data_IF_642005778348
#
_entry.id   IF_642005778348
#
_cell.length_a   1.000
_cell.length_b   1.000
_cell.length_c   1.000
_cell.angle_alpha   90.00
_cell.angle_beta   90.00
_cell.angle_gamma   90.00
#
_symmetry.space_group_name_H-M   'P 1'
#
loop_
_entity.id
_entity.type
_entity.pdbx_description
1 polymer ?
#
# COMPACT_ATOMS: atom_id res chain seq x y z
N UNK A 1 -58.65 21.61 -24.24
CA UNK A 1 -57.66 20.99 -24.31
C UNK A 1 -56.54 21.94 -23.93
N UNK A 2 -56.01 23.25 -24.24
CA UNK A 2 -54.76 23.56 -23.54
C UNK A 2 -54.69 23.73 -22.19
N UNK A 3 -55.71 23.66 -21.59
CA UNK A 3 -55.59 24.20 -19.92
C UNK A 3 -55.37 22.90 -19.39
N UNK A 4 -55.51 21.34 -19.63
CA UNK A 4 -55.05 20.15 -19.19
C UNK A 4 -53.57 19.80 -19.49
N UNK A 5 -52.97 20.91 -20.48
CA UNK A 5 -51.32 20.80 -21.15
C UNK A 5 -50.79 21.78 -20.04
N UNK A 6 -51.62 22.64 -19.49
CA UNK A 6 -50.37 23.44 -18.50
C UNK A 6 -50.31 22.88 -17.27
N UNK A 7 -51.42 21.86 -17.03
CA UNK A 7 -51.35 21.48 -15.66
C UNK A 7 -50.46 20.37 -15.52
N UNK A 8 -50.23 19.55 -16.26
CA UNK A 8 -49.40 18.74 -16.77
C UNK A 8 -47.66 19.05 -16.44
N UNK A 9 -47.70 20.20 -17.11
CA UNK A 9 -46.62 20.78 -17.47
C UNK A 9 -46.31 21.31 -15.76
N UNK A 10 -46.73 22.01 -14.95
CA UNK A 10 -46.46 22.40 -13.79
C UNK A 10 -46.39 21.64 -12.90
N UNK A 11 -46.94 19.87 -13.01
CA UNK A 11 -46.30 19.06 -12.42
C UNK A 11 -45.30 18.35 -12.27
N UNK A 12 -44.72 18.22 -13.58
CA UNK A 12 -43.37 18.12 -13.64
C UNK A 12 -42.33 19.00 -13.70
N UNK A 13 -42.69 20.14 -13.24
CA UNK A 13 -41.36 21.11 -12.35
C UNK A 13 -41.24 20.88 -11.38
N UNK A 14 -42.37 20.49 -10.44
CA UNK A 14 -42.31 20.22 -8.77
C UNK A 14 -41.39 18.85 -8.68
N UNK A 15 -41.06 18.46 -9.21
CA UNK A 15 -40.44 16.84 -9.17
C UNK A 15 -38.89 17.03 -9.44
N UNK A 16 -38.40 18.58 -10.40
CA UNK A 16 -36.99 18.70 -10.45
C UNK A 16 -36.26 18.93 -9.40
N UNK A 17 -36.93 19.06 -8.45
CA UNK A 17 -35.81 19.37 -6.98
C UNK A 17 -35.77 18.90 -5.89
N UNK A 18 -35.33 17.40 -5.94
CA UNK A 18 -34.51 16.66 -5.49
C UNK A 18 -33.41 16.97 -5.45
N UNK A 19 -32.32 17.79 -4.95
CA UNK A 19 -31.57 17.90 -4.37
C UNK A 19 -31.12 16.59 -4.13
N UNK A 20 -30.06 16.24 -4.59
CA UNK A 20 -29.17 14.88 -4.34
C UNK A 20 -27.88 15.71 -3.81
N UNK A 21 -28.22 16.10 -2.00
CA UNK A 21 -27.24 16.24 -1.61
C UNK A 21 -26.33 14.43 -1.58
N UNK A 22 -25.32 14.87 -2.74
CA UNK A 22 -24.09 13.86 -2.32
C UNK A 22 -23.44 13.84 -1.19
N UNK A 23 -23.97 13.05 -0.17
CA UNK A 23 -22.93 12.80 0.84
C UNK A 23 -21.85 12.51 0.52
N UNK A 24 -20.64 12.75 0.34
CA UNK A 24 -19.63 12.92 0.07
C UNK A 24 -19.80 12.40 1.63
N UNK A 25 -19.46 11.12 1.73
CA UNK A 25 -18.82 10.61 2.88
C UNK A 25 -16.94 10.70 2.74
N UNK A 26 -16.62 11.19 3.90
CA UNK A 26 -15.56 11.61 4.15
C UNK A 26 -15.02 10.25 4.81
N UNK A 27 -14.45 9.95 3.35
CA UNK A 27 -13.32 9.20 3.95
C UNK A 27 -12.42 9.31 4.72
N UNK A 28 -12.68 8.75 6.03
CA UNK A 28 -11.31 9.01 6.90
C UNK A 28 -10.42 7.93 6.69
N UNK A 29 -9.42 8.29 6.10
CA UNK A 29 -8.38 7.28 6.21
C UNK A 29 -8.04 7.08 7.58
N UNK A 30 -7.67 5.44 7.74
CA UNK A 30 -6.82 5.44 8.44
C UNK A 30 -5.91 5.77 9.29
N UNK A 31 -5.72 6.03 10.50
CA UNK A 31 -4.53 6.63 10.95
C UNK A 31 -3.44 5.45 11.06
N UNK A 32 -2.67 5.16 9.50
CA UNK A 32 -1.50 4.59 9.89
C UNK A 32 -0.57 5.00 10.72
N UNK A 33 -0.18 4.37 11.45
CA UNK A 33 1.26 4.19 12.69
C UNK A 33 2.54 2.97 11.77
N UNK A 34 3.39 3.79 11.51
CA UNK A 34 4.89 3.18 11.37
C UNK A 34 5.80 3.04 12.32
N UNK A 35 6.30 2.20 12.26
CA UNK A 35 7.30 1.55 13.49
C UNK A 35 8.72 1.13 12.93
N UNK A 36 9.43 2.05 12.87
CA UNK A 36 10.88 2.14 12.20
C UNK A 36 11.92 1.72 13.35
N UNK A 37 12.95 0.68 12.72
CA UNK A 37 13.45 0.32 13.16
C UNK A 37 15.00 0.58 12.08
N UNK A 38 16.06 0.91 12.50
CA UNK A 38 17.22 1.50 11.53
C UNK A 38 18.88 0.83 12.86
N UNK A 39 19.17 0.10 11.77
CA UNK A 39 20.78 -0.32 12.38
C UNK A 39 21.56 -0.01 11.42
N UNK A 40 23.12 -0.36 11.73
CA UNK A 40 23.93 -0.27 10.27
C UNK A 40 23.92 -0.98 9.18
N UNK A 41 23.66 -1.94 9.36
CA UNK A 41 23.03 -2.96 8.33
C UNK A 41 21.81 -3.66 8.07
N UNK A 42 20.92 -2.95 8.66
CA UNK A 42 19.23 -3.64 9.07
C UNK A 42 18.52 -2.44 9.41
N UNK A 43 17.51 -2.62 8.11
CA UNK A 43 16.56 -1.38 8.33
C UNK A 43 14.86 -2.15 8.49
N UNK A 44 13.75 -1.97 9.00
CA UNK A 44 12.30 -1.99 8.84
C UNK A 44 11.66 -0.64 8.64
N UNK A 45 10.23 -1.31 8.32
CA UNK A 45 9.31 -0.45 8.41
C UNK A 45 7.50 -1.39 8.60
N UNK A 46 7.67 -1.28 10.04
CA UNK A 46 6.43 -1.94 10.54
C UNK A 46 5.06 -0.96 10.27
N UNK A 47 3.96 -1.15 9.46
CA UNK A 47 2.87 -0.55 9.45
C UNK A 47 1.96 -1.46 10.20
N UNK A 48 0.90 -0.33 11.09
CA UNK A 48 -0.54 -0.94 11.41
C UNK A 48 -1.66 0.29 10.99
N UNK A 49 -3.03 -0.24 11.35
CA UNK A 49 -3.67 1.23 11.42
C UNK A 49 -4.71 0.82 12.95
N UNK A 50 -4.55 1.80 13.53
CA UNK A 50 -5.12 1.85 14.80
C UNK A 50 -6.86 1.56 14.40
N UNK A 51 -6.96 2.22 13.24
CA UNK A 51 -8.62 1.42 12.94
C UNK A 51 -8.23 0.57 11.92
N UNK A 52 -8.93 -0.58 11.73
CA UNK A 52 -8.29 -1.95 11.01
C UNK A 52 -8.90 -1.39 9.74
N UNK A 53 -8.43 -1.96 8.63
CA UNK A 53 -9.11 -1.89 7.53
C UNK A 53 -10.52 -2.90 7.65
N UNK A 54 -11.16 -2.92 6.55
CA UNK A 54 -12.04 -3.81 6.95
C UNK A 54 -11.23 -5.72 6.87
N UNK A 55 -9.82 -5.30 6.00
CA UNK A 55 -9.55 -6.68 5.05
C UNK A 55 -8.47 -6.90 5.96
N UNK A 56 -8.01 -5.52 5.04
CA UNK A 56 -5.97 -5.36 5.60
C UNK A 56 -5.65 -4.88 6.91
N UNK A 57 -5.04 -6.04 7.75
CA UNK A 57 -4.20 -5.63 9.03
C UNK A 57 -3.47 -5.09 9.44
N UNK A 58 -1.86 -5.30 8.29
CA UNK A 58 -0.78 -4.69 8.79
C UNK A 58 0.16 -5.39 7.82
N UNK A 59 1.12 -4.46 7.34
CA UNK A 59 2.21 -4.79 6.41
C UNK A 59 3.75 -4.63 6.79
N UNK A 60 4.44 -5.24 7.06
CA UNK A 60 6.38 -5.26 6.98
C UNK A 60 7.24 -4.85 5.69
N UNK A 61 8.24 -4.17 5.90
CA UNK A 61 9.16 -4.82 4.85
C UNK A 61 10.82 -4.51 5.79
N UNK A 62 11.51 -4.96 4.94
CA UNK A 62 12.92 -4.92 6.27
C UNK A 62 14.07 -4.97 4.80
N UNK A 63 14.91 -4.95 5.24
CA UNK A 63 16.44 -4.74 3.60
C UNK A 63 17.61 -5.10 5.13
N UNK A 64 18.40 -5.80 4.94
CA UNK A 64 19.35 -6.20 5.40
C UNK A 64 20.67 -6.30 4.81
N UNK A 65 22.20 -6.27 5.13
CA UNK A 65 22.99 -6.28 4.33
C UNK A 65 23.69 -7.64 5.10
N UNK A 66 23.65 -8.47 3.61
CA UNK A 66 24.50 -9.91 3.26
C UNK A 66 25.52 -10.34 3.55
N UNK A 67 26.60 -9.05 2.72
CA UNK A 67 27.99 -8.87 2.36
C UNK A 67 28.06 -7.97 1.94
N UNK A 68 29.33 -7.49 1.25
CA UNK A 68 29.53 -5.76 0.70
C UNK A 68 29.25 -5.94 -1.03
N UNK A 69 28.58 -6.86 -1.13
CA UNK A 69 28.18 -6.91 -2.71
C UNK A 69 26.18 -7.30 -3.00
N UNK A 70 25.93 -8.06 -1.71
CA UNK A 70 24.10 -8.35 -1.58
C UNK A 70 23.56 -8.01 -0.52
N UNK A 71 22.40 -7.84 -0.48
CA UNK A 71 21.37 -7.53 0.27
C UNK A 71 20.73 -8.55 0.47
N UNK A 72 19.89 -8.90 1.36
CA UNK A 72 18.43 -9.73 1.73
C UNK A 72 17.59 -8.52 1.89
N UNK A 73 15.70 -9.09 1.81
CA UNK A 73 14.79 -8.36 1.63
C UNK A 73 13.89 -9.28 2.04
N UNK A 74 13.04 -8.78 2.87
CA UNK A 74 11.64 -9.44 2.85
C UNK A 74 10.46 -8.20 3.46
N UNK A 75 9.42 -9.06 3.40
CA UNK A 75 8.05 -8.66 3.36
C UNK A 75 6.84 -9.30 3.71
N UNK A 76 5.89 -9.03 4.47
CA UNK A 76 4.65 -9.31 4.74
C UNK A 76 3.66 -8.55 4.63
N UNK A 77 2.47 -9.42 4.01
CA UNK A 77 0.70 -8.59 4.00
C UNK A 77 -0.23 -9.66 4.77
N UNK A 78 -0.38 -9.00 6.29
CA UNK A 78 -1.46 -9.58 6.52
C UNK A 78 -2.63 -8.77 6.62
N UNK A 79 -3.84 -9.99 6.30
CA UNK A 79 -5.09 -9.45 6.03
C UNK A 79 -6.05 -10.11 7.62
N UNK A 80 -7.40 -9.65 7.98
CA UNK A 80 -7.98 -9.89 8.97
C UNK A 80 -8.69 -11.19 9.35
N UNK A 81 -8.79 -11.72 8.00
CA UNK A 81 -9.39 -13.18 7.78
C UNK A 81 -8.76 -13.58 6.21
N UNK A 82 -9.03 -14.57 6.32
CA UNK A 82 -8.64 -15.62 4.58
C UNK A 82 -9.61 -14.89 3.81
N UNK A 83 -8.96 -14.10 2.95
CA UNK A 83 -9.32 -13.75 1.92
C UNK A 83 -9.18 -13.94 0.34
N UNK A 84 -9.71 -12.92 -0.95
CA UNK A 84 -9.78 -13.60 -1.97
C UNK A 84 -8.62 -13.55 -2.76
N UNK A 85 -7.82 -12.21 -2.27
CA UNK A 85 -6.53 -12.35 -2.72
C UNK A 85 -5.55 -11.26 -2.04
N UNK A 86 -3.98 -12.09 -1.35
CA UNK A 86 -3.38 -11.31 -1.36
C UNK A 86 -1.62 -10.62 -1.84
N UNK A 87 -1.45 -9.39 -1.82
CA UNK A 87 -0.43 -9.07 -2.73
C UNK A 87 0.47 -8.35 -1.88
N UNK A 88 1.81 -8.74 -2.39
CA UNK A 88 2.90 -8.02 -1.88
C UNK A 88 3.77 -7.48 -3.29
N UNK A 89 4.39 -6.07 -3.29
CA UNK A 89 5.16 -6.02 -4.43
C UNK A 89 5.84 -5.39 -3.25
N UNK A 90 7.57 -5.35 -3.59
CA UNK A 90 9.08 -5.00 -3.16
C UNK A 90 9.59 -4.67 -4.00
N UNK A 91 9.94 -2.96 -4.16
CA UNK A 91 10.70 -2.41 -4.53
C UNK A 91 12.13 -2.10 -3.84
N UNK A 92 13.24 -2.70 -4.46
CA UNK A 92 14.44 -2.29 -4.24
C UNK A 92 15.04 -0.78 -4.88
N UNK A 93 15.04 0.12 -3.93
CA UNK A 93 15.38 1.06 -4.77
C UNK A 93 16.78 1.76 -4.24
N UNK A 94 17.75 2.37 -5.15
CA UNK A 94 18.83 3.10 -4.60
C UNK A 94 18.88 4.23 -5.02
N UNK A 95 20.03 4.90 -4.50
CA UNK A 95 20.10 6.61 -4.49
C UNK A 95 21.13 6.91 -4.05
N UNK A 96 22.11 7.93 -4.84
CA UNK A 96 23.52 8.40 -4.57
C UNK A 96 23.27 9.06 -3.11
N UNK A 97 22.24 9.45 -2.76
CA UNK A 97 21.80 10.32 -1.79
C UNK A 97 20.90 9.71 -0.45
N UNK A 98 21.29 9.89 0.41
CA UNK A 98 20.99 9.22 1.62
C UNK A 98 19.29 9.56 1.71
N UNK A 99 18.23 10.78 0.99
CA UNK A 99 17.55 11.48 1.62
C UNK A 99 16.54 11.40 0.73
N UNK A 100 17.14 11.70 -0.35
CA UNK A 100 16.22 12.10 -1.92
C UNK A 100 16.69 11.38 -3.38
N UNK A 101 15.71 11.20 -4.18
CA UNK A 101 16.60 11.16 -5.96
C UNK A 101 16.54 8.88 -5.64
N UNK A 102 15.73 8.35 -4.58
CA UNK A 102 15.33 7.56 -5.19
C UNK A 102 14.74 6.52 -6.13
N UNK A 103 15.36 5.69 -7.19
CA UNK A 103 15.05 5.05 -8.39
C UNK A 103 14.72 3.85 -8.01
N UNK A 104 13.86 2.67 -8.60
CA UNK A 104 14.03 1.03 -8.71
C UNK A 104 14.78 0.59 -9.41
N UNK A 105 15.69 0.05 -8.36
CA UNK A 105 16.69 -0.80 -8.78
C UNK A 105 16.05 -2.46 -9.49
N UNK A 106 15.46 -2.87 -8.40
CA UNK A 106 14.27 -4.10 -9.00
C UNK A 106 13.02 -4.29 -8.16
N UNK A 107 12.17 -5.33 -8.92
CA UNK A 107 11.13 -5.47 -8.61
C UNK A 107 10.82 -6.77 -8.33
N UNK A 108 9.83 -6.95 -7.15
CA UNK A 108 9.70 -8.50 -7.07
C UNK A 108 8.13 -8.50 -6.08
N UNK A 109 7.08 -8.66 -7.40
CA UNK A 109 5.96 -9.26 -6.97
C UNK A 109 5.38 -10.23 -7.07
N UNK A 110 4.29 -10.29 -5.71
CA UNK A 110 3.97 -11.72 -5.41
C UNK A 110 2.47 -11.65 -5.25
N UNK A 111 1.85 -12.94 -5.15
CA UNK A 111 0.30 -13.09 -5.40
C UNK A 111 -0.05 -14.46 -4.46
N UNK A 112 -1.27 -14.40 -3.66
CA UNK A 112 -1.41 -15.57 -3.12
C UNK A 112 -3.00 -15.61 -3.23
N UNK A 113 -3.72 -16.47 -3.25
CA UNK A 113 -5.71 -16.65 -3.22
C UNK A 113 -6.19 -17.31 -1.96
N UNK A 114 -7.00 -16.98 -1.40
CA UNK A 114 -7.68 -17.52 -0.27
C UNK A 114 -6.57 -17.63 0.69
N UNK A 115 -6.04 -17.12 1.14
CA UNK A 115 -5.02 -16.73 2.31
C UNK A 115 -5.24 -15.67 3.08
N UNK A 116 -4.80 -15.52 4.44
CA UNK A 116 -4.54 -14.17 5.23
C UNK A 116 -3.28 -13.74 5.71
N UNK A 117 -2.61 -14.59 5.18
CA UNK A 117 -0.97 -13.59 4.88
C UNK A 117 -0.19 -14.01 3.87
N UNK A 118 0.57 -13.71 3.36
CA UNK A 118 1.52 -13.60 1.89
C UNK A 118 3.11 -13.02 2.96
N UNK A 119 3.97 -13.82 2.75
CA UNK A 119 4.96 -13.07 3.41
C UNK A 119 6.17 -14.06 2.41
N UNK A 120 7.11 -12.81 2.14
CA UNK A 120 8.63 -12.99 0.66
C UNK A 120 9.67 -12.65 1.85
N UNK A 121 10.76 -13.76 1.11
CA UNK A 121 12.09 -13.22 1.72
C UNK A 121 12.86 -13.36 0.69
N UNK A 122 14.08 -12.59 0.02
CA UNK A 122 14.85 -12.84 -1.15
C UNK A 122 16.00 -12.29 -0.87
N UNK A 123 16.78 -13.69 -0.62
CA UNK A 123 18.39 -13.31 -0.43
C UNK A 123 19.46 -13.76 -1.81
N UNK A 124 20.38 -13.05 -1.34
CA UNK A 124 21.44 -12.56 -2.27
C UNK A 124 21.48 -11.64 -3.68
N UNK A 125 20.61 -10.81 -2.76
CA UNK A 125 19.76 -9.49 -4.66
C UNK A 125 21.46 -8.83 -4.44
N UNK A 126 22.30 -8.86 -5.71
CA UNK A 126 23.70 -8.14 -6.18
C UNK A 126 23.08 -6.79 -5.97
N UNK A 127 23.96 -6.06 -5.72
CA UNK A 127 23.91 -4.56 -5.46
C UNK A 127 25.18 -3.80 -6.35
N UNK A 128 25.32 -2.81 -6.17
CA UNK A 128 26.25 -1.36 -7.20
C UNK A 128 26.95 -0.76 -5.71
N UNK A 129 28.21 -0.73 -5.65
CA UNK A 129 28.85 0.39 -4.34
C UNK A 129 28.40 1.56 -5.13
N UNK A 130 28.28 2.71 -4.10
CA UNK A 130 28.44 3.70 -3.92
C UNK A 130 26.97 4.21 -3.83
N UNK A 131 25.74 3.51 -3.46
CA UNK A 131 24.44 3.87 -3.30
C UNK A 131 24.46 3.31 -2.17
N UNK A 132 23.04 4.25 -1.65
CA UNK A 132 21.90 3.57 -0.20
C UNK A 132 20.77 2.86 -0.84
N UNK A 133 20.56 2.10 -0.48
CA UNK A 133 19.56 1.02 -0.78
C UNK A 133 18.52 0.76 0.47
N UNK A 134 17.18 0.85 -0.33
CA UNK A 134 15.90 1.09 0.90
C UNK A 134 14.76 0.18 0.01
N UNK A 135 13.88 -0.12 0.76
CA UNK A 135 12.56 -1.53 0.09
C UNK A 135 11.53 -0.39 0.56
N UNK A 136 11.21 -0.06 -0.60
CA UNK A 136 9.67 0.66 -0.87
C UNK A 136 8.75 -0.72 -1.04
N UNK A 137 7.40 -0.75 -0.17
CA UNK A 137 6.76 -1.99 -0.35
C UNK A 137 5.22 -1.47 -0.84
N UNK A 138 4.83 -1.85 -1.61
CA UNK A 138 3.39 -2.37 -1.86
C UNK A 138 2.43 -3.09 -1.56
N UNK A 139 1.44 -3.04 -0.01
CA UNK A 139 0.63 -4.08 0.38
C UNK A 139 -0.83 -4.53 -0.26
N UNK A 140 -1.37 -5.26 -0.04
CA UNK A 140 -2.76 -5.04 -1.04
C UNK A 140 -3.28 -6.41 -0.40
N UNK A 141 -4.89 -6.23 -0.37
CA UNK A 141 -5.70 -7.32 0.07
C UNK A 141 -6.76 -6.89 -0.54
N UNK A 142 -7.80 -7.70 -1.19
CA UNK A 142 -8.72 -7.89 -2.29
C UNK A 142 -10.05 -9.12 -1.47
N UNK A 143 -11.03 -8.69 -0.94
CA UNK A 143 -12.19 -9.83 -0.62
C UNK A 143 -13.09 -8.81 -1.26
N UNK A 144 -14.19 -10.13 -1.47
CA UNK A 144 -15.68 -9.37 -2.58
C UNK A 144 -15.55 -8.53 -2.94
N UNK A 145 -14.34 -8.42 -4.23
CA UNK A 145 -14.36 -7.10 -5.09
C UNK A 145 -13.65 -6.06 -3.98
N UNK A 146 -13.62 -5.70 -3.22
CA UNK A 146 -13.23 -4.52 -2.13
C UNK A 146 -11.34 -4.69 -2.30
N UNK A 147 -10.77 -3.92 -2.57
CA UNK A 147 -9.39 -4.04 -2.64
C UNK A 147 -8.93 -2.69 -1.56
N UNK A 148 -8.36 -3.17 -0.58
CA UNK A 148 -7.65 -2.43 0.01
C UNK A 148 -6.08 -2.41 -0.11
N UNK A 149 -5.46 -1.46 -0.02
CA UNK A 149 -3.66 -1.02 -0.14
C UNK A 149 -3.42 0.26 0.72
N UNK A 150 -1.61 -0.48 1.11
CA UNK A 150 -0.85 0.63 1.89
C UNK A 150 0.60 0.12 1.42
N UNK A 151 1.02 1.16 2.06
CA UNK A 151 3.11 1.28 1.86
C UNK A 151 3.68 0.84 2.93
N UNK A 152 4.65 0.63 2.90
CA UNK A 152 6.04 0.58 3.85
C UNK A 152 7.27 0.64 3.15
N UNK A 153 8.29 1.42 3.93
CA UNK A 153 9.10 2.20 3.46
C UNK A 153 10.61 1.86 4.47
N UNK A 154 11.57 0.81 4.21
CA UNK A 154 12.80 1.17 5.27
C UNK A 154 13.92 2.62 5.15
N UNK A 155 14.10 2.68 6.31
CA UNK A 155 15.45 3.35 5.83
C UNK A 155 16.35 2.60 5.01
N UNK A 156 17.11 3.74 4.64
CA UNK A 156 18.17 3.22 3.82
C UNK A 156 19.81 3.04 4.46
N UNK A 157 20.31 1.64 4.09
CA UNK A 157 21.19 1.24 4.18
C UNK A 157 22.57 1.73 2.98
N UNK A 158 23.82 1.52 3.80
CA UNK A 158 25.23 2.47 2.61
C UNK A 158 25.83 1.04 2.28
N UNK A 159 26.20 1.27 1.03
CA UNK A 159 26.79 0.96 -0.08
C UNK A 159 27.70 1.37 -0.27
N UNK A 160 28.09 2.58 0.21
CA UNK A 160 28.84 3.75 -0.81
C UNK A 160 30.57 3.44 -0.29
#
# INVERSE_FOLDING_TARGET
>A
MKKILCMMLSVMLLFGCFNLAAFAAETTYPKVTHIFTSEEDFASDDWSTDQRGAYLLNGRSTIGRADNTHIHISGNTNATQTCDKVRLTLYVEQSESYSTGYSTYKTYSYSAENVYKLTKEISNIEVDRGYYYRVFAVHSVTEGGVTETTDSVTDPIDYR
#
